data_IF_143584845913
#
_entry.id   IF_143584845913
#
_cell.length_a   1.000
_cell.length_b   1.000
_cell.length_c   1.000
_cell.angle_alpha   90.00
_cell.angle_beta   90.00
_cell.angle_gamma   90.00
#
_symmetry.space_group_name_H-M   'P 1'
#
loop_
_entity.id
_entity.type
_entity.pdbx_description
1 polymer ?
#
# COMPACT_ATOMS: atom_id res chain seq x y z
N UNK A 1 -16.16 6.86 2.10
CA UNK A 1 -16.15 5.92 1.29
C UNK A 1 -14.46 5.95 1.18
N UNK A 2 -13.76 4.72 1.08
CA UNK A 2 -12.56 4.16 1.39
C UNK A 2 -12.35 4.24 -0.76
N UNK A 3 -10.92 4.84 -0.54
CA UNK A 3 -10.21 4.78 -1.72
C UNK A 3 -9.60 3.58 -1.91
N UNK A 4 -9.70 2.68 -1.82
CA UNK A 4 -9.09 1.21 -1.29
C UNK A 4 -9.68 0.17 -1.64
N UNK A 5 -8.92 -0.88 -2.40
CA UNK A 5 -9.42 -2.29 -2.49
C UNK A 5 -8.83 -3.34 -2.01
N UNK A 6 -9.20 -4.09 -1.03
CA UNK A 6 -8.41 -5.39 -0.40
C UNK A 6 -8.00 -6.34 -2.02
N UNK A 7 -6.91 -6.68 -2.14
CA UNK A 7 -6.11 -7.84 -3.02
C UNK A 7 -5.79 -8.87 -2.01
N UNK A 8 -5.31 -10.27 -2.27
CA UNK A 8 -4.82 -11.29 -2.02
C UNK A 8 -3.93 -11.47 -2.69
N UNK A 9 -3.28 -13.06 -1.94
CA UNK A 9 -1.87 -13.79 -2.48
C UNK A 9 -2.62 -14.04 -4.41
N UNK A 10 -3.73 -14.47 -4.29
CA UNK A 10 -4.37 -14.98 -5.45
C UNK A 10 -4.67 -13.84 -6.49
N UNK A 11 -5.05 -12.81 -6.22
CA UNK A 11 -4.99 -11.20 -7.07
C UNK A 11 -4.01 -10.44 -7.53
N UNK A 12 -2.66 -10.65 -7.04
CA UNK A 12 -1.54 -10.06 -6.72
C UNK A 12 -1.24 -9.60 -7.62
N UNK A 13 -0.81 -10.62 -8.53
CA UNK A 13 -0.84 -10.77 -9.98
C UNK A 13 -1.41 -9.88 -10.78
N UNK A 14 -2.26 -9.93 -11.26
CA UNK A 14 -3.54 -9.19 -12.11
C UNK A 14 -3.70 -8.03 -11.37
N UNK A 15 -3.71 -7.69 -10.05
CA UNK A 15 -4.49 -6.50 -9.51
C UNK A 15 -3.00 -5.32 -9.27
N UNK A 16 -2.15 -6.47 -8.89
CA UNK A 16 -0.81 -4.85 -8.53
C UNK A 16 0.77 -5.42 -9.71
N UNK A 17 1.08 -6.52 -10.13
CA UNK A 17 2.26 -6.63 -10.82
C UNK A 17 1.81 -6.29 -12.31
N UNK A 18 0.31 -6.22 -12.73
CA UNK A 18 0.06 -6.24 -13.96
C UNK A 18 -0.42 -4.66 -14.06
N UNK A 19 -0.84 -4.33 -13.27
CA UNK A 19 -1.59 -2.69 -13.65
C UNK A 19 -1.03 -1.94 -14.24
N UNK A 20 -1.36 -1.16 -15.08
CA UNK A 20 -0.88 0.32 -15.77
C UNK A 20 -0.80 1.44 -14.92
N UNK A 21 -1.87 1.29 -13.90
CA UNK A 21 -1.19 2.75 -12.74
C UNK A 21 -0.01 2.46 -11.18
N UNK A 22 0.47 3.43 -11.05
CA UNK A 22 1.27 3.20 -10.06
C UNK A 22 0.52 2.83 -8.95
N UNK A 23 1.23 1.92 -7.85
CA UNK A 23 0.28 1.12 -7.15
C UNK A 23 0.98 1.15 -5.85
N UNK A 24 0.16 1.96 -4.56
CA UNK A 24 0.81 1.88 -3.42
C UNK A 24 -0.04 1.05 -2.89
N UNK A 25 0.56 -0.32 -1.92
CA UNK A 25 0.36 -1.78 -1.38
C UNK A 25 0.42 -1.20 -0.14
N UNK A 26 -0.56 -1.68 0.77
CA UNK A 26 -0.54 -1.13 2.38
C UNK A 26 -0.44 -2.12 2.98
N UNK A 27 0.58 -2.97 3.39
CA UNK A 27 0.48 -4.22 4.10
C UNK A 27 0.74 -3.88 5.61
N UNK A 28 -0.93 -4.71 6.01
CA UNK A 28 -1.28 -4.32 7.29
C UNK A 28 -1.91 -5.49 8.14
N UNK A 29 -2.24 -5.76 9.09
CA UNK A 29 -3.06 -6.96 9.90
C UNK A 29 -4.16 -6.27 10.94
N UNK A 30 -5.07 -7.27 11.68
CA UNK A 30 -6.68 -6.65 11.90
C UNK A 30 -5.71 -6.10 13.50
N UNK A 31 -4.65 -6.66 14.12
CA UNK A 31 -4.19 -6.31 15.31
C UNK A 31 -3.42 -5.52 15.51
N UNK A 32 -3.13 -5.16 14.36
CA UNK A 32 -1.63 -3.50 14.36
C UNK A 32 -2.82 -2.21 14.51
N UNK A 33 -2.59 -1.90 15.58
CA UNK A 33 -2.83 -0.10 15.55
C UNK A 33 -2.62 0.67 14.80
N UNK A 34 -1.16 1.21 15.04
CA UNK A 34 -0.79 1.74 13.90
C UNK A 34 -0.85 1.78 12.44
N UNK A 35 -1.25 0.71 11.54
CA UNK A 35 -1.84 0.20 10.56
C UNK A 35 -3.51 0.71 10.64
N UNK A 36 -4.33 0.72 11.41
CA UNK A 36 -5.43 1.35 11.98
C UNK A 36 -5.21 3.03 11.45
N UNK A 37 -4.52 3.60 11.92
CA UNK A 37 -4.23 4.74 12.56
C UNK A 37 -3.74 5.87 11.20
N UNK A 38 -2.82 4.68 10.11
CA UNK A 38 -2.27 5.01 8.84
C UNK A 38 -4.04 5.21 7.80
N UNK A 39 -4.77 3.93 7.80
CA UNK A 39 -4.89 3.82 6.78
C UNK A 39 -6.32 4.83 6.47
N UNK A 40 -7.14 5.81 7.51
CA UNK A 40 -7.24 6.65 6.53
C UNK A 40 -7.03 7.99 6.03
N UNK A 41 -5.66 8.07 6.49
CA UNK A 41 -4.46 8.81 6.34
C UNK A 41 -4.31 8.85 3.84
N UNK A 42 -4.11 7.12 4.36
CA UNK A 42 -3.86 6.48 2.65
C UNK A 42 -4.87 7.17 2.18
N UNK A 43 -5.82 6.71 2.38
CA UNK A 43 -7.40 6.93 1.65
C UNK A 43 -7.26 8.79 0.92
N UNK A 44 -6.97 9.31 1.99
CA UNK A 44 -7.20 10.97 1.91
C UNK A 44 -6.19 10.72 0.46
N UNK A 45 -4.75 10.59 0.52
CA UNK A 45 -4.12 10.61 -0.14
C UNK A 45 -4.28 10.02 -1.49
N UNK A 46 -5.21 9.12 -1.62
CA UNK A 46 -5.70 8.14 -2.76
C UNK A 46 -6.90 8.58 -3.42
N UNK A 47 -7.71 9.67 -2.78
CA UNK A 47 -8.75 10.62 -2.87
C UNK A 47 -8.24 11.33 -3.79
N UNK A 48 -7.03 12.19 -3.04
CA UNK A 48 -6.20 13.62 -3.82
C UNK A 48 -5.57 13.86 -4.84
N UNK A 49 -5.38 12.15 -5.32
CA UNK A 49 -4.20 11.50 -6.72
C UNK A 49 -4.66 10.80 -7.68
N UNK A 50 -5.74 10.89 -8.30
CA UNK A 50 -6.24 9.97 -8.85
C UNK A 50 -5.53 9.09 -10.02
N UNK A 51 -4.45 9.71 -9.90
CA UNK A 51 -3.11 8.23 -11.41
C UNK A 51 -2.71 7.86 -10.41
N UNK A 52 -3.01 7.27 -8.84
CA UNK A 52 -2.33 6.33 -8.26
C UNK A 52 -3.78 5.65 -7.64
N UNK A 53 -3.35 3.98 -7.58
CA UNK A 53 -4.19 3.02 -6.81
C UNK A 53 -3.55 2.90 -5.42
N UNK A 54 -4.33 3.03 -4.34
CA UNK A 54 -4.02 2.12 -3.34
C UNK A 54 -4.72 1.08 -3.06
N UNK A 55 -4.29 -0.43 -2.71
CA UNK A 55 -4.21 -1.50 -2.20
C UNK A 55 -4.12 -1.47 -0.77
N UNK A 56 -4.89 -2.67 -0.24
CA UNK A 56 -4.40 -2.90 0.78
C UNK A 56 -4.39 -4.59 1.02
N UNK A 57 -3.22 -5.40 1.77
CA UNK A 57 -3.35 -6.51 2.03
C UNK A 57 -2.85 -7.19 3.09
N UNK A 58 -4.03 -7.95 3.50
CA UNK A 58 -3.67 -8.20 5.25
C UNK A 58 -3.44 -9.60 5.12
N UNK A 59 -1.81 -9.49 5.94
CA UNK A 59 -0.78 -10.41 5.69
C UNK A 59 -1.07 -11.41 6.91
N UNK A 60 -1.93 -11.82 7.68
CA UNK A 60 -2.28 -12.43 8.07
C UNK A 60 -2.99 -13.57 7.14
N UNK A 61 -4.40 -13.18 6.36
CA UNK A 61 -4.60 -14.07 5.43
C UNK A 61 -3.71 -14.40 4.15
N UNK A 62 -2.69 -13.68 4.09
CA UNK A 62 -2.42 -13.55 2.58
C UNK A 62 -0.64 -13.70 2.90
N UNK A 63 -0.22 -14.68 3.65
CA UNK A 63 0.95 -14.58 3.72
C UNK A 63 2.16 -14.78 3.09
N UNK A 64 1.90 -15.26 1.35
CA UNK A 64 2.72 -15.76 0.70
C UNK A 64 3.51 -14.44 -0.19
N UNK A 65 2.77 -13.52 -0.52
CA UNK A 65 2.99 -11.87 -0.47
C UNK A 65 3.48 -11.38 0.51
N UNK A 66 3.48 -11.24 1.66
CA UNK A 66 4.02 -11.17 2.28
C UNK A 66 5.70 -11.60 2.66
N UNK A 67 5.81 -13.12 2.53
CA UNK A 67 7.45 -13.39 2.70
C UNK A 67 7.69 -13.30 1.37
N UNK A 68 7.20 -12.80 0.39
CA UNK A 68 7.71 -12.91 -1.28
C UNK A 68 8.45 -11.36 -1.10
N UNK A 69 8.06 -10.22 -0.04
CA UNK A 69 8.04 -9.33 -0.56
C UNK A 69 9.33 -8.64 0.89
N UNK A 70 9.02 -9.97 2.09
CA UNK A 70 9.93 -9.64 3.60
C UNK A 70 9.41 -9.03 4.37
N UNK A 71 7.69 -9.11 4.26
CA UNK A 71 7.54 -7.88 5.20
C UNK A 71 7.97 -8.25 6.64
N UNK A 72 8.78 -7.71 7.68
CA UNK A 72 8.71 -7.89 8.78
C UNK A 72 8.31 -6.94 9.67
N UNK A 73 7.86 -5.53 9.21
CA UNK A 73 7.29 -4.87 9.94
C UNK A 73 6.30 -3.69 9.78
N UNK A 74 4.87 -3.84 9.92
CA UNK A 74 3.49 -3.33 9.72
C UNK A 74 3.53 -1.96 10.72
N UNK A 75 3.03 -0.78 10.24
CA UNK A 75 2.74 -0.72 8.07
C UNK A 75 3.38 -1.19 7.56
N UNK A 76 3.52 -1.65 6.24
CA UNK A 76 4.10 -1.06 5.39
C UNK A 76 4.12 -1.16 4.29
N UNK A 77 4.43 -0.23 3.66
CA UNK A 77 3.30 0.52 1.89
C UNK A 77 5.06 0.74 1.35
N UNK A 78 4.45 -0.22 0.26
CA UNK A 78 5.28 -0.08 -1.28
C UNK A 78 4.50 0.29 -2.47
N UNK A 79 5.10 1.30 -3.34
CA UNK A 79 5.44 2.05 -4.47
C UNK A 79 5.65 0.85 -5.47
N UNK A 80 4.75 0.35 -6.47
CA UNK A 80 4.81 -0.83 -7.20
C UNK A 80 4.60 0.32 -9.19
N UNK A 81 5.74 -0.55 -9.73
CA UNK A 81 5.24 0.66 -10.92
C UNK A 81 5.86 -0.39 -11.94
N UNK A 82 5.27 -0.83 -12.39
CA UNK A 82 5.49 -1.80 -13.92
C UNK A 82 5.83 -2.77 -13.41
N UNK A 83 5.21 -3.75 -12.50
CA UNK A 83 5.39 -5.07 -11.78
C UNK A 83 6.62 -4.63 -10.72
N UNK A 84 7.38 -3.32 -10.67
CA UNK A 84 8.43 -3.41 -9.86
C UNK A 84 8.35 -2.25 -8.38
N UNK A 85 9.36 -2.80 -7.60
CA UNK A 85 8.34 -1.67 -5.63
C UNK A 85 10.17 -0.91 -6.29
N UNK A 86 9.43 0.09 -6.48
CA UNK A 86 10.09 1.56 -6.71
C UNK A 86 10.09 2.13 -5.24
N UNK A 87 9.69 2.34 -3.84
CA UNK A 87 9.74 2.92 -2.91
C UNK A 87 8.94 1.91 -1.85
N UNK A 88 9.87 1.99 -0.31
CA UNK A 88 9.37 1.19 0.66
C UNK A 88 9.52 2.32 1.40
N UNK A 89 8.25 2.24 2.32
CA UNK A 89 8.02 3.24 3.30
C UNK A 89 7.66 2.57 4.51
N UNK A 90 8.14 2.71 5.65
CA UNK A 90 7.68 1.39 7.01
C UNK A 90 6.96 2.49 7.92
N UNK A 91 6.17 2.06 8.78
CA UNK A 91 5.58 2.85 9.98
C UNK A 91 4.37 3.82 9.71
N UNK A 92 3.45 4.07 10.49
CA UNK A 92 2.64 5.12 10.60
C UNK A 92 2.83 6.41 11.03
N UNK A 93 3.61 7.06 9.59
CA UNK A 93 3.69 8.55 9.58
C UNK A 93 2.96 9.68 9.81
N UNK A 94 2.62 10.89 9.70
CA UNK A 94 1.47 11.79 9.03
C UNK A 94 1.60 12.20 7.77
N UNK A 95 0.29 12.45 7.39
CA UNK A 95 0.02 12.68 6.30
C UNK A 95 0.73 13.63 5.44
N UNK A 96 1.50 14.21 6.13
CA UNK A 96 2.64 15.35 5.35
C UNK A 96 4.01 14.63 4.93
N UNK A 97 4.15 13.98 5.95
CA UNK A 97 5.35 13.24 5.59
C UNK A 97 5.21 11.88 4.56
N UNK A 98 3.78 11.23 4.96
CA UNK A 98 3.73 10.37 3.31
C UNK A 98 3.70 11.01 2.20
N UNK A 99 3.19 12.20 2.38
CA UNK A 99 2.72 12.72 1.04
C UNK A 99 4.23 13.46 0.16
N UNK A 100 5.13 13.67 1.31
CA UNK A 100 6.81 13.85 0.99
C UNK A 100 7.18 12.12 0.37
N UNK A 101 7.29 11.80 1.14
CA UNK A 101 7.67 10.15 0.73
C UNK A 101 7.39 9.64 -0.66
N UNK A 102 5.94 9.72 -0.70
CA UNK A 102 5.44 9.13 -2.21
C UNK A 102 5.30 10.76 -3.52
N UNK A 103 5.68 11.86 -3.43
CA UNK A 103 6.01 12.51 -3.94
C UNK A 103 6.09 12.92 -5.56
N UNK A 104 7.02 12.34 -5.91
CA UNK A 104 7.36 11.61 -7.17
C UNK A 104 6.18 10.71 -8.19
N UNK A 105 5.32 10.43 -7.15
CA UNK A 105 4.87 8.80 -7.78
C UNK A 105 2.98 9.98 -7.67
N UNK A 106 2.53 10.79 -7.11
CA UNK A 106 1.84 11.86 -6.72
C UNK A 106 1.25 12.43 -7.96
N UNK A 107 2.65 12.46 -8.64
CA UNK A 107 2.13 13.62 -10.18
C UNK A 107 1.45 13.31 -11.03
#
# INVERSE_FOLDING_TARGET
>A
MSHSRDVTDASFQADVLDAEKTVIVDFWAPWCGPCKAVSPVLDQIAAENPGIELVKIDVDDNPEVAMKYKITSIPAMKVFKGGEVVKTVIGAKPKPALEQEFAEFLK
#
